data_IF_905700685659
#
_entry.id   IF_905700685659
#
_cell.length_a   1.000
_cell.length_b   1.000
_cell.length_c   1.000
_cell.angle_alpha   90.00
_cell.angle_beta   90.00
_cell.angle_gamma   90.00
#
_symmetry.space_group_name_H-M   'P 1'
#
loop_
_entity.id
_entity.type
_entity.pdbx_description
1 polymer ?
#
# COMPACT_ATOMS: atom_id res chain seq x y z
N UNK A 1 28.70 5.71 19.47
CA UNK A 1 28.55 6.05 17.82
C UNK A 1 28.87 5.57 16.53
N UNK A 2 30.15 6.01 16.86
CA UNK A 2 31.69 6.10 15.64
C UNK A 2 31.95 4.55 15.94
N UNK A 3 32.13 3.52 17.10
CA UNK A 3 32.36 2.41 17.21
C UNK A 3 31.27 0.76 16.60
N UNK A 4 30.33 1.48 16.71
CA UNK A 4 29.01 0.86 15.67
C UNK A 4 29.03 0.78 14.56
N UNK A 5 29.67 2.14 14.05
CA UNK A 5 29.66 2.55 12.47
C UNK A 5 30.65 1.90 11.91
N UNK A 6 31.80 1.74 12.57
CA UNK A 6 33.16 0.91 12.34
C UNK A 6 33.04 -0.34 12.26
N UNK A 7 32.45 -1.05 13.37
CA UNK A 7 31.91 -2.47 13.40
C UNK A 7 31.22 -3.11 12.72
N UNK A 8 30.22 -2.17 12.45
CA UNK A 8 28.85 -2.55 10.64
C UNK A 8 29.46 -2.09 9.61
N UNK A 9 30.53 -1.18 9.28
CA UNK A 9 30.89 -1.21 7.85
C UNK A 9 31.88 -2.38 7.42
N UNK A 10 32.35 -3.40 7.89
CA UNK A 10 33.03 -4.37 6.92
C UNK A 10 31.85 -5.36 7.43
N UNK A 11 30.29 -5.30 7.55
CA UNK A 11 29.78 -6.45 7.39
C UNK A 11 28.62 -6.28 6.80
N UNK A 12 28.50 -7.24 6.32
CA UNK A 12 26.50 -7.16 5.40
C UNK A 12 25.90 -7.43 6.30
N UNK A 13 24.35 -6.60 6.10
CA UNK A 13 23.20 -6.32 6.71
C UNK A 13 22.94 -8.36 7.28
N UNK A 14 22.74 -9.52 6.87
CA UNK A 14 22.67 -10.86 7.03
C UNK A 14 23.15 -10.90 8.43
N UNK A 15 24.71 -10.90 8.25
CA UNK A 15 25.58 -10.87 9.18
C UNK A 15 25.76 -10.29 10.35
N UNK A 16 25.16 -8.78 10.25
CA UNK A 16 24.31 -8.10 11.76
C UNK A 16 23.76 -8.62 11.99
N UNK A 17 22.39 -8.90 11.34
CA UNK A 17 21.07 -9.07 11.94
C UNK A 17 21.43 -10.86 12.28
N UNK A 18 21.95 -11.41 12.07
CA UNK A 18 22.51 -12.78 12.69
C UNK A 18 23.62 -12.54 14.46
N UNK A 19 24.45 -11.47 13.79
CA UNK A 19 24.96 -11.61 15.82
C UNK A 19 24.28 -10.87 16.57
N UNK A 20 23.13 -9.89 15.97
CA UNK A 20 22.28 -9.36 17.13
C UNK A 20 21.64 -10.49 17.49
N UNK A 21 21.17 -11.11 16.85
CA UNK A 21 20.09 -12.22 17.27
C UNK A 21 20.99 -13.07 18.20
N UNK A 22 21.87 -13.41 18.08
CA UNK A 22 22.53 -14.41 18.90
C UNK A 22 22.81 -13.74 20.24
N UNK A 23 23.59 -12.96 20.00
CA UNK A 23 23.74 -11.22 20.87
C UNK A 23 22.09 -11.48 21.86
N UNK A 24 21.00 -11.53 21.10
CA UNK A 24 19.51 -11.26 21.98
C UNK A 24 19.19 -9.90 22.45
N UNK A 25 19.78 -9.36 21.11
CA UNK A 25 19.60 -7.89 20.65
C UNK A 25 18.29 -7.68 20.06
N UNK A 26 17.00 -6.96 20.01
CA UNK A 26 16.45 -6.69 19.46
C UNK A 26 16.68 -5.50 18.61
N UNK A 27 16.15 -5.92 16.85
CA UNK A 27 16.87 -5.26 15.71
C UNK A 27 15.76 -5.63 14.87
N UNK A 28 15.20 -4.72 13.55
CA UNK A 28 14.59 -4.94 12.82
C UNK A 28 15.40 -4.60 11.42
N UNK A 29 15.04 -4.94 10.24
CA UNK A 29 15.39 -4.94 9.03
C UNK A 29 14.23 -3.21 8.43
N UNK A 30 15.02 -2.22 8.00
CA UNK A 30 14.02 -1.41 7.09
C UNK A 30 14.26 -2.42 5.33
N UNK A 31 13.23 -2.69 5.32
CA UNK A 31 12.48 -2.99 3.78
C UNK A 31 12.49 -1.93 2.76
N UNK A 32 12.96 -2.06 1.63
CA UNK A 32 12.52 -1.29 0.84
C UNK A 32 11.36 -1.69 -0.25
N UNK A 33 10.66 -1.34 -0.72
CA UNK A 33 9.06 -1.64 -1.32
C UNK A 33 9.12 -3.31 -2.47
N UNK A 34 10.30 -3.68 -2.68
CA UNK A 34 10.37 -4.76 -3.02
C UNK A 34 10.90 -5.77 -1.94
N UNK A 35 11.24 -5.75 -0.65
CA UNK A 35 11.20 -6.26 0.41
C UNK A 35 9.92 -6.18 1.57
N UNK A 36 9.32 -5.17 1.04
CA UNK A 36 7.90 -5.40 1.74
C UNK A 36 6.99 -6.77 1.12
N UNK A 37 6.73 -6.78 -0.35
CA UNK A 37 6.39 -7.32 -1.48
C UNK A 37 6.67 -8.89 -1.08
N UNK A 38 7.78 -8.70 -0.96
CA UNK A 38 8.10 -10.31 -0.71
C UNK A 38 8.19 -11.02 1.00
N UNK A 39 7.72 -9.86 1.69
CA UNK A 39 8.00 -9.90 3.44
C UNK A 39 7.51 -11.83 3.37
N UNK A 40 7.85 -12.86 4.05
CA UNK A 40 7.61 -13.78 4.36
C UNK A 40 5.99 -14.10 5.61
N UNK A 41 6.34 -12.88 6.53
CA UNK A 41 4.92 -12.98 7.14
C UNK A 41 3.86 -12.23 6.47
N UNK A 42 3.49 -11.34 5.48
CA UNK A 42 2.86 -10.52 4.62
C UNK A 42 2.45 -12.03 3.57
N UNK A 43 3.49 -12.83 2.93
CA UNK A 43 2.97 -13.71 2.21
C UNK A 43 2.30 -14.89 2.94
N UNK A 44 3.25 -15.33 4.05
CA UNK A 44 2.42 -16.49 5.18
C UNK A 44 0.77 -16.44 5.50
N UNK A 45 0.57 -14.97 5.73
CA UNK A 45 -0.74 -14.22 6.14
C UNK A 45 -1.46 -13.97 5.35
N UNK A 46 -1.82 -14.47 4.11
CA UNK A 46 -2.10 -14.30 2.91
C UNK A 46 -2.97 -12.68 2.85
N UNK A 47 -1.52 -12.09 3.16
CA UNK A 47 -1.73 -10.54 3.46
C UNK A 47 -2.49 -9.32 1.98
N UNK A 48 -1.98 -10.27 0.70
CA UNK A 48 -2.14 -9.74 -0.57
C UNK A 48 -3.40 -10.07 -0.95
N UNK A 49 -3.95 -8.83 -1.82
CA UNK A 49 -5.40 -9.07 -3.32
C UNK A 49 -4.70 -8.29 -4.02
N UNK A 50 -5.40 -9.08 -5.44
CA UNK A 50 -5.40 -8.07 -6.30
C UNK A 50 -6.71 -7.26 -6.70
N UNK A 51 -6.69 -6.34 -6.87
CA UNK A 51 -7.32 -4.98 -7.46
C UNK A 51 -7.06 -4.66 -8.73
N UNK A 52 -8.33 -4.42 -9.25
CA UNK A 52 -8.79 -3.48 -10.38
C UNK A 52 -8.27 -2.25 -10.36
N UNK A 53 -8.09 -1.42 -11.49
CA UNK A 53 -7.36 -0.37 -11.61
C UNK A 53 -7.47 -0.09 -13.57
N UNK A 54 -7.27 1.23 -13.83
CA UNK A 54 -7.17 1.16 -15.26
C UNK A 54 -5.78 1.29 -15.78
N UNK A 55 -4.93 1.00 -15.04
CA UNK A 55 -3.85 0.62 -15.47
C UNK A 55 -3.64 -1.29 -15.19
N UNK A 56 -4.76 -1.67 -14.81
CA UNK A 56 -4.72 -3.21 -14.93
C UNK A 56 -4.29 -3.42 -13.49
N UNK A 57 -4.31 -4.74 -13.09
CA UNK A 57 -4.39 -5.74 -11.94
C UNK A 57 -2.80 -5.05 -10.70
N UNK A 58 -3.28 -4.77 -9.99
CA UNK A 58 -2.58 -4.19 -9.24
C UNK A 58 -2.53 -4.62 -7.52
N UNK A 59 -1.03 -5.32 -6.99
CA UNK A 59 -1.57 -6.57 -5.79
C UNK A 59 -1.29 -5.22 -4.62
N UNK A 60 -2.52 -5.51 -3.48
CA UNK A 60 -2.62 -4.45 -2.86
C UNK A 60 -2.65 -4.90 -1.32
N UNK A 61 -2.07 -4.34 -0.24
CA UNK A 61 -2.16 -5.02 1.29
C UNK A 61 -3.51 -4.58 1.86
N UNK A 62 -4.12 -5.63 2.38
CA UNK A 62 -5.80 -5.68 3.16
C UNK A 62 -5.35 -4.70 4.18
N UNK A 63 -5.95 -4.03 4.41
CA UNK A 63 -5.95 -3.24 5.77
C UNK A 63 -5.62 -3.74 7.41
N UNK A 64 -4.89 -3.61 7.98
CA UNK A 64 -4.40 -3.54 8.99
C UNK A 64 -5.65 -3.96 10.08
N UNK A 65 -5.97 -4.47 11.23
CA UNK A 65 -6.45 -5.40 11.89
C UNK A 65 -7.36 -5.91 11.48
N UNK A 66 -6.95 -6.92 10.45
CA UNK A 66 -7.93 -8.41 9.86
C UNK A 66 -8.43 -8.60 11.33
N UNK A 67 -9.61 -9.29 11.14
CA UNK A 67 -10.14 -10.38 12.37
C UNK A 67 -11.37 -11.06 11.11
N UNK A 68 -12.16 -12.17 11.85
CA UNK A 68 -13.00 -13.19 11.17
C UNK A 68 -14.03 -12.87 11.21
N UNK A 69 -14.81 -11.54 12.04
CA UNK A 69 -15.76 -11.11 11.87
C UNK A 69 -16.39 -10.03 10.49
N UNK A 70 -15.55 -9.91 9.71
CA UNK A 70 -16.02 -9.29 8.47
C UNK A 70 -14.76 -9.25 7.77
N UNK A 71 -15.10 -9.26 6.44
CA UNK A 71 -14.21 -9.47 4.76
C UNK A 71 -13.76 -8.00 4.49
N UNK A 72 -12.35 -7.59 4.62
CA UNK A 72 -11.95 -6.05 4.06
C UNK A 72 -12.63 -5.91 2.80
N UNK A 73 -13.20 -4.52 2.39
CA UNK A 73 -13.52 -4.31 1.44
C UNK A 73 -12.22 -3.96 0.49
N UNK A 74 -12.39 -4.16 -0.71
CA UNK A 74 -11.13 -4.29 -1.71
C UNK A 74 -11.86 -4.01 -3.07
N UNK A 75 -11.79 -3.04 -3.08
CA UNK A 75 -13.01 -2.26 -4.29
C UNK A 75 -11.71 -1.84 -5.67
N UNK A 76 -12.00 -1.95 -6.90
CA UNK A 76 -11.04 -1.29 -7.85
C UNK A 76 -11.00 0.34 -7.31
N UNK A 77 -9.05 0.07 -7.94
CA UNK A 77 -8.73 1.76 -7.75
C UNK A 77 -9.78 2.68 -8.80
N UNK A 78 -10.27 3.62 -8.54
CA UNK A 78 -10.95 4.52 -9.67
C UNK A 78 -10.30 5.31 -10.76
N UNK A 79 -10.64 5.06 -12.27
CA UNK A 79 -10.39 6.19 -13.03
C UNK A 79 -10.31 7.42 -12.71
N UNK A 80 -10.08 8.65 -13.10
CA UNK A 80 -9.87 9.46 -12.91
C UNK A 80 -11.12 10.39 -13.64
N UNK A 81 -12.13 11.01 -12.19
CA UNK A 81 -12.95 11.35 -12.85
C UNK A 81 -14.40 10.74 -12.94
N UNK A 82 -14.09 9.14 -12.46
CA UNK A 82 -14.85 8.07 -12.80
C UNK A 82 -16.52 8.25 -11.97
N UNK A 83 -16.69 8.61 -10.65
CA UNK A 83 -17.24 9.29 -9.77
C UNK A 83 -17.86 10.75 -9.78
N UNK A 84 -17.13 11.73 -10.93
CA UNK A 84 -17.64 12.68 -11.22
C UNK A 84 -18.92 12.81 -11.28
N UNK A 85 -19.47 12.37 -12.22
CA UNK A 85 -21.49 12.08 -12.72
C UNK A 85 -21.76 12.04 -11.58
N UNK A 86 -21.71 11.05 -10.84
CA UNK A 86 -22.27 10.05 -9.78
C UNK A 86 -22.66 11.27 -8.49
N UNK A 87 -21.21 11.92 -8.13
CA UNK A 87 -21.10 12.61 -7.11
C UNK A 87 -21.71 14.00 -7.11
N UNK A 88 -21.86 14.64 -8.65
CA UNK A 88 -22.60 15.99 -8.99
C UNK A 88 -24.36 15.34 -9.34
N UNK A 89 -24.54 15.04 -9.53
CA UNK A 89 -26.05 14.47 -8.97
C UNK A 89 -26.71 14.08 -8.23
N UNK A 90 -25.94 13.42 -6.74
CA UNK A 90 -26.21 13.50 -5.55
C UNK A 90 -26.63 14.56 -5.01
N UNK A 91 -25.98 15.91 -5.92
CA UNK A 91 -25.34 17.18 -4.95
C UNK A 91 -26.61 17.82 -5.90
N UNK A 92 -27.54 17.63 -6.70
CA UNK A 92 -28.34 17.55 -7.29
C UNK A 92 -28.03 18.81 -8.82
N UNK A 93 -27.12 18.61 -9.43
CA UNK A 93 -26.78 19.10 -10.59
C UNK A 93 -27.32 18.06 -11.44
N UNK A 94 -28.02 18.75 -12.89
CA UNK A 94 -28.62 17.81 -13.27
C UNK A 94 -27.59 17.15 -14.86
N UNK A 95 -28.35 16.94 -15.54
CA UNK A 95 -27.00 16.23 -16.66
C UNK A 95 -26.44 17.33 -17.46
N UNK A 96 -27.51 18.29 -18.06
CA UNK A 96 -26.97 19.41 -18.61
C UNK A 96 -25.84 20.60 -18.00
N UNK A 97 -26.36 20.36 -16.52
CA UNK A 97 -25.41 21.64 -15.72
C UNK A 97 -24.09 20.56 -15.57
N UNK A 98 -24.08 19.43 -16.01
CA UNK A 98 -22.31 18.50 -15.55
C UNK A 98 -21.97 18.74 -16.98
N UNK A 99 -22.76 18.46 -17.92
CA UNK A 99 -22.39 18.89 -19.44
C UNK A 99 -21.08 19.82 -19.69
N UNK A 100 -22.34 21.15 -19.31
CA UNK A 100 -21.67 22.66 -19.27
C UNK A 100 -20.28 22.71 -18.02
N UNK A 101 -20.42 21.99 -16.95
CA UNK A 101 -19.22 22.16 -16.31
C UNK A 101 -18.01 21.09 -16.94
N UNK A 102 -18.45 20.22 -17.09
CA UNK A 102 -17.26 19.58 -18.33
C UNK A 102 -16.83 20.14 -19.84
N UNK A 103 -17.91 20.93 -20.32
CA UNK A 103 -17.34 21.71 -21.31
C UNK A 103 -16.26 22.62 -20.94
N UNK A 104 -16.90 23.25 -20.15
CA UNK A 104 -16.13 24.59 -19.34
C UNK A 104 -14.87 23.89 -18.57
N UNK A 105 -14.40 22.58 -18.37
CA UNK A 105 -13.17 22.19 -17.87
C UNK A 105 -12.96 22.67 -16.43
N UNK A 106 -14.36 22.76 -15.85
CA UNK A 106 -14.48 22.92 -14.60
C UNK A 106 -14.26 21.33 -13.62
N UNK A 107 -15.00 20.27 -14.19
CA UNK A 107 -14.72 18.91 -13.89
C UNK A 107 -14.36 18.12 -15.15
#
# INVERSE_FOLDING_TARGET
>A
RQIIVDGFAQLTVEEVVTRLEVAQIANARVNDMQGVWEHPQLKARDSWREVDSPAGKLPALLPPGRNAAFTPRMDPVPGLGEHTGSILGELGFSAEDQARLQAAGVV
#
